data_IF_763373712940
#
_entry.id   IF_763373712940
#
_cell.length_a   1.000
_cell.length_b   1.000
_cell.length_c   1.000
_cell.angle_alpha   90.00
_cell.angle_beta   90.00
_cell.angle_gamma   90.00
#
_symmetry.space_group_name_H-M   'P 1'
#
loop_
_entity.id
_entity.type
_entity.pdbx_description
1 polymer ?
#
# COMPACT_ATOMS: atom_id res chain seq x y z
N UNK A 1 -43.49 -50.12 5.51
CA UNK A 1 -42.79 -49.13 4.55
C UNK A 1 -41.84 -48.45 5.85
N UNK A 2 -40.81 -48.74 5.26
CA UNK A 2 -39.38 -48.98 6.41
C UNK A 2 -39.16 -47.65 7.00
N UNK A 3 -39.34 -47.31 7.87
CA UNK A 3 -38.67 -46.07 9.02
C UNK A 3 -37.00 -45.95 8.76
N UNK A 4 -36.41 -47.06 8.62
CA UNK A 4 -35.12 -46.81 8.53
C UNK A 4 -34.61 -46.88 7.40
N UNK A 5 -34.97 -47.25 5.95
CA UNK A 5 -34.54 -46.61 5.17
C UNK A 5 -34.57 -45.29 4.46
N UNK A 6 -35.62 -44.39 5.40
CA UNK A 6 -36.01 -43.46 4.54
C UNK A 6 -35.28 -42.12 5.59
N UNK A 7 -34.71 -42.55 6.94
CA UNK A 7 -34.06 -42.15 7.38
C UNK A 7 -32.40 -42.57 6.76
N UNK A 8 -32.23 -43.81 6.75
CA UNK A 8 -30.74 -43.60 6.18
C UNK A 8 -30.41 -42.93 4.59
N UNK A 9 -31.40 -42.69 3.70
CA UNK A 9 -31.31 -42.08 2.63
C UNK A 9 -31.54 -40.55 3.00
N UNK A 10 -32.70 -40.48 3.87
CA UNK A 10 -32.30 -38.61 4.49
C UNK A 10 -31.27 -38.44 4.80
N UNK A 11 -30.32 -38.50 5.84
CA UNK A 11 -29.02 -38.87 6.23
C UNK A 11 -28.10 -38.63 5.31
N UNK A 12 -28.10 -39.52 4.03
CA UNK A 12 -27.36 -39.55 2.54
C UNK A 12 -27.23 -38.07 2.15
N UNK A 13 -28.63 -37.94 1.52
CA UNK A 13 -29.27 -36.27 1.08
C UNK A 13 -28.47 -35.22 1.47
N UNK A 14 -28.50 -35.33 2.85
CA UNK A 14 -28.31 -34.66 3.77
C UNK A 14 -26.84 -33.68 4.07
N UNK A 15 -26.08 -34.88 4.27
CA UNK A 15 -24.79 -35.41 4.19
C UNK A 15 -24.18 -34.74 2.84
N UNK A 16 -24.55 -35.03 1.79
CA UNK A 16 -24.39 -34.37 0.37
C UNK A 16 -24.38 -33.49 0.21
N UNK A 17 -25.68 -32.44 0.90
CA UNK A 17 -25.84 -31.09 0.88
C UNK A 17 -25.00 -30.60 1.66
N UNK A 18 -24.31 -30.59 2.89
CA UNK A 18 -24.12 -30.41 3.92
C UNK A 18 -22.37 -29.90 2.92
N UNK A 19 -21.52 -31.32 2.97
CA UNK A 19 -20.51 -31.14 1.62
C UNK A 19 -20.64 -30.62 0.44
N UNK A 20 -21.42 -30.13 -0.24
CA UNK A 20 -21.56 -28.96 -1.37
C UNK A 20 -21.71 -28.09 -0.95
N UNK A 21 -22.72 -27.72 0.13
CA UNK A 21 -22.95 -26.13 0.70
C UNK A 21 -21.73 -25.62 1.41
N UNK A 22 -20.92 -26.51 2.12
CA UNK A 22 -19.43 -26.22 2.96
C UNK A 22 -18.40 -25.67 1.99
N UNK A 23 -18.73 -26.90 0.79
CA UNK A 23 -17.50 -26.62 -0.48
C UNK A 23 -17.69 -24.60 -1.22
N UNK A 24 -19.05 -24.32 -1.37
CA UNK A 24 -19.46 -23.40 -1.90
C UNK A 24 -19.34 -22.43 -1.16
N UNK A 25 -19.66 -22.37 0.13
CA UNK A 25 -19.15 -21.53 1.12
C UNK A 25 -17.53 -21.29 1.50
N UNK A 26 -16.45 -21.76 1.46
CA UNK A 26 -14.86 -21.67 1.27
C UNK A 26 -14.95 -20.81 0.11
N UNK A 27 -15.57 -21.61 -1.19
CA UNK A 27 -15.20 -20.52 -2.20
C UNK A 27 -15.60 -19.43 -2.27
N UNK A 28 -16.79 -18.51 -1.66
CA UNK A 28 -17.35 -17.74 -1.42
C UNK A 28 -16.35 -16.83 -0.40
N UNK A 29 -16.06 -17.41 0.68
CA UNK A 29 -15.46 -16.70 1.44
C UNK A 29 -13.93 -16.16 0.69
N UNK A 30 -13.22 -17.28 0.12
CA UNK A 30 -12.20 -17.42 -0.47
C UNK A 30 -11.99 -16.33 -1.62
N UNK A 31 -13.29 -16.35 -2.25
CA UNK A 31 -13.16 -14.78 -3.68
C UNK A 31 -13.35 -14.06 -2.80
N UNK A 32 -14.15 -13.36 -1.67
CA UNK A 32 -14.19 -12.10 -0.75
C UNK A 32 -12.75 -11.98 -0.18
N UNK A 33 -12.17 -12.68 0.20
CA UNK A 33 -10.81 -12.68 0.68
C UNK A 33 -9.70 -12.41 -0.11
N UNK A 34 -9.62 -12.78 -1.36
CA UNK A 34 -8.69 -12.38 -2.88
C UNK A 34 -9.45 -10.59 -3.18
N UNK A 35 -10.02 -10.64 -3.70
CA UNK A 35 -10.71 -9.62 -3.93
C UNK A 35 -10.32 -8.01 -2.72
N UNK A 36 -10.43 -8.23 -1.65
CA UNK A 36 -10.22 -7.61 -0.32
C UNK A 36 -8.48 -7.40 -0.13
N UNK A 37 -7.84 -8.50 -0.27
CA UNK A 37 -6.31 -8.17 -0.62
C UNK A 37 -5.85 -7.52 -1.82
N UNK A 38 -6.35 -7.98 -2.96
CA UNK A 38 -6.27 -7.19 -4.00
C UNK A 38 -6.41 -5.59 -4.00
N UNK A 39 -7.83 -5.22 -3.16
CA UNK A 39 -7.50 -3.86 -3.29
C UNK A 39 -6.62 -3.16 -2.25
N UNK A 40 -6.37 -4.02 -0.67
CA UNK A 40 -6.02 -3.45 0.47
C UNK A 40 -4.17 -3.73 -0.25
N UNK A 41 -3.81 -4.45 -1.06
CA UNK A 41 -2.34 -4.22 -2.08
C UNK A 41 -2.44 -2.81 -3.03
N UNK A 42 -3.65 -2.24 -3.54
CA UNK A 42 -3.76 -1.33 -4.45
C UNK A 42 -2.97 0.13 -3.55
N UNK A 43 -3.98 -0.18 -2.15
CA UNK A 43 -4.47 0.76 -1.64
C UNK A 43 -2.90 1.45 -0.69
N UNK A 44 -2.27 0.34 -0.30
CA UNK A 44 -0.52 0.07 0.15
C UNK A 44 0.38 0.68 -0.97
N UNK A 45 -0.20 0.14 -2.30
CA UNK A 45 1.04 0.64 -3.55
C UNK A 45 0.71 2.42 -2.97
N UNK A 46 -0.38 2.96 -3.36
CA UNK A 46 -0.82 4.54 -3.64
C UNK A 46 -0.22 5.09 -2.37
N UNK A 47 -0.39 4.33 -1.22
CA UNK A 47 -0.40 5.34 0.24
C UNK A 47 1.02 4.83 -0.16
N UNK A 48 2.41 4.21 -0.29
CA UNK A 48 3.67 4.21 -0.83
C UNK A 48 4.31 5.52 -1.93
N UNK A 49 3.48 5.06 -2.51
CA UNK A 49 3.97 6.04 -3.75
C UNK A 49 3.53 7.82 -3.18
N UNK A 50 2.41 8.03 -2.23
CA UNK A 50 2.50 9.25 -1.98
C UNK A 50 3.39 9.51 -1.14
N UNK A 51 3.37 8.77 0.07
CA UNK A 51 4.47 9.01 1.17
C UNK A 51 5.93 9.36 0.66
N UNK A 52 6.35 8.64 -0.30
CA UNK A 52 7.33 8.88 -1.24
C UNK A 52 7.67 10.22 -1.86
N UNK A 53 6.34 10.47 -2.29
CA UNK A 53 6.57 11.91 -2.90
C UNK A 53 6.48 13.06 -1.59
N UNK A 54 6.16 12.59 -0.54
CA UNK A 54 6.20 13.61 0.57
C UNK A 54 7.77 13.57 1.37
N UNK A 55 8.18 12.81 1.35
CA UNK A 55 9.34 12.52 1.85
C UNK A 55 10.27 13.08 0.88
N UNK A 56 10.42 13.36 -0.50
CA UNK A 56 10.86 13.91 -1.19
C UNK A 56 10.97 15.92 -1.01
N UNK A 57 9.62 15.89 -1.23
CA UNK A 57 8.62 17.60 -1.23
C UNK A 57 9.61 17.81 0.56
N UNK A 58 10.06 17.05 1.29
CA UNK A 58 10.22 17.60 2.77
C UNK A 58 11.85 17.41 2.54
N UNK A 59 12.68 16.82 1.41
CA UNK A 59 13.98 17.09 1.90
C UNK A 59 14.10 18.62 0.68
N UNK A 60 13.18 19.04 -0.17
CA UNK A 60 13.50 19.71 -1.10
C UNK A 60 13.28 21.11 0.38
N UNK A 61 12.39 20.97 0.69
CA UNK A 61 11.76 22.45 1.78
C UNK A 61 12.78 22.74 2.22
N UNK A 62 13.58 21.34 2.82
CA UNK A 62 14.48 21.88 3.99
C UNK A 62 15.63 22.15 3.56
N UNK A 63 15.98 21.97 2.88
CA UNK A 63 17.59 22.25 1.27
C UNK A 63 17.04 23.73 0.83
N UNK A 64 16.24 24.23 0.49
CA UNK A 64 15.18 25.47 0.16
C UNK A 64 15.63 26.74 1.51
N UNK A 65 14.92 26.16 2.82
CA UNK A 65 15.50 26.94 3.85
C UNK A 65 16.86 27.00 4.55
N UNK A 66 17.86 26.10 4.04
CA UNK A 66 19.38 26.05 4.14
C UNK A 66 19.66 27.19 3.12
N UNK A 67 19.63 26.92 1.87
CA UNK A 67 19.84 28.12 0.95
C UNK A 67 19.73 29.57 1.06
N UNK A 68 18.50 29.57 1.57
CA UNK A 68 17.38 30.84 2.11
C UNK A 68 18.66 31.33 3.33
N UNK A 69 18.82 30.89 4.40
CA UNK A 69 19.53 30.83 5.50
C UNK A 69 21.40 31.55 4.88
N UNK A 70 21.88 30.39 4.32
CA UNK A 70 22.93 30.80 3.73
C UNK A 70 23.34 32.26 2.85
N UNK A 71 22.22 32.44 2.05
CA UNK A 71 21.80 33.31 0.83
C UNK A 71 22.00 34.69 2.22
N UNK A 72 21.12 35.01 2.97
CA UNK A 72 20.66 35.59 4.13
C UNK A 72 21.67 36.24 4.79
N UNK A 73 22.85 35.14 5.08
CA UNK A 73 24.03 35.61 5.58
C UNK A 73 25.65 35.71 4.97
N UNK A 74 24.71 36.28 3.60
CA UNK A 74 26.13 36.80 2.39
C UNK A 74 26.91 35.39 2.38
N UNK A 75 26.81 34.16 2.81
CA UNK A 75 27.66 33.01 1.83
C UNK A 75 26.94 32.60 0.61
N UNK A 76 28.27 32.58 -0.56
CA UNK A 76 27.81 32.16 -1.64
C UNK A 76 28.45 30.64 -1.80
N UNK A 77 28.70 29.66 -0.69
CA UNK A 77 29.41 28.60 -1.04
C UNK A 77 28.26 27.65 -1.32
N UNK A 78 28.87 26.89 -2.51
CA UNK A 78 27.77 26.07 -2.75
C UNK A 78 27.10 24.62 -2.08
N UNK A 79 26.11 24.81 -2.01
CA UNK A 79 25.36 23.90 -1.38
C UNK A 79 25.02 22.64 -1.50
N UNK A 80 24.94 21.30 -1.38
CA UNK A 80 24.80 19.80 -1.31
C UNK A 80 23.24 19.50 -0.85
N UNK A 81 22.75 19.22 -2.05
CA UNK A 81 21.18 19.10 -1.59
C UNK A 81 21.08 17.35 -2.19
N UNK A 82 20.57 16.29 -0.80
CA UNK A 82 20.01 15.27 -1.42
C UNK A 82 18.72 15.06 -2.06
N UNK A 83 18.71 14.81 -3.31
CA UNK A 83 17.52 14.45 -4.08
C UNK A 83 17.56 13.19 -4.44
N UNK A 84 16.66 12.39 -4.66
CA UNK A 84 16.54 10.48 -4.51
C UNK A 84 17.80 9.93 -4.18
N UNK A 85 18.07 10.08 -3.13
CA UNK A 85 19.53 9.74 -2.85
C UNK A 85 21.10 9.84 -3.69
N UNK A 86 20.51 10.82 -4.37
CA UNK A 86 21.58 11.66 -5.22
C UNK A 86 21.92 13.09 -4.74
N UNK A 87 23.14 13.21 -4.44
CA UNK A 87 23.70 14.82 -4.11
C UNK A 87 23.91 15.39 -5.23
N UNK A 88 22.94 16.63 -5.49
CA UNK A 88 22.99 17.75 -6.34
C UNK A 88 24.19 18.45 -5.46
N UNK A 89 25.15 19.22 -6.16
CA UNK A 89 25.37 20.64 -5.48
C UNK A 89 24.49 21.39 -6.48
N UNK A 90 23.85 22.42 -6.01
CA UNK A 90 23.80 23.77 -6.25
C UNK A 90 24.40 25.14 -6.28
N UNK A 91 25.08 25.63 -7.26
CA UNK A 91 25.66 26.75 -7.52
C UNK A 91 24.63 27.97 -6.67
N UNK A 92 24.65 28.86 -6.06
CA UNK A 92 24.23 29.34 -5.31
C UNK A 92 24.27 30.69 -6.56
N UNK A 93 23.29 31.35 -7.37
CA UNK A 93 23.45 32.18 -8.25
C UNK A 93 23.48 33.90 -7.29
N UNK A 94 24.68 34.30 -6.99
CA UNK A 94 24.70 35.93 -6.38
C UNK A 94 23.92 36.53 -7.07
N UNK A 95 22.97 36.77 -6.02
CA UNK A 95 21.54 38.26 -6.76
C UNK A 95 22.12 39.48 -5.90
N UNK A 96 23.25 40.33 -6.95
CA UNK A 96 23.18 41.26 -6.20
C UNK A 96 21.83 42.10 -6.22
#
# INVERSE_FOLDING_TARGET
MDLSSFNAQSARDMSLIAMVAGVFGVLLVLKFVSSVVSKLLLIAVFAGVIWFGFTQRDSLSACIAEIQTRVEQGDTSDITCSFFGRDVSVEIPFQQ
#
